data_IF_023154474548
#
_entry.id   IF_023154474548
#
_cell.length_a   1.000
_cell.length_b   1.000
_cell.length_c   1.000
_cell.angle_alpha   90.00
_cell.angle_beta   90.00
_cell.angle_gamma   90.00
#
_symmetry.space_group_name_H-M   'P 1'
#
loop_
_entity.id
_entity.type
_entity.pdbx_description
1 polymer ?
#
# COMPACT_ATOMS: atom_id res chain seq x y z
N UNK A 1 16.04 15.22 10.06
CA UNK A 1 14.56 15.23 10.73
C UNK A 1 13.87 14.76 9.55
N UNK A 2 12.61 13.90 10.26
CA UNK A 2 11.57 13.10 9.50
C UNK A 2 10.38 13.21 10.20
N UNK A 3 9.59 13.68 8.88
CA UNK A 3 8.25 13.81 9.14
C UNK A 3 7.54 12.81 8.98
N UNK A 4 5.85 12.62 10.07
CA UNK A 4 5.11 11.82 10.67
C UNK A 4 3.81 12.56 10.14
N UNK A 5 3.07 11.71 8.90
CA UNK A 5 1.67 12.24 8.59
C UNK A 5 0.64 10.96 8.68
N UNK A 6 -0.36 10.80 8.93
CA UNK A 6 -1.43 10.21 8.88
C UNK A 6 -1.72 9.86 7.71
N UNK A 7 -2.09 8.36 6.89
CA UNK A 7 -3.04 8.03 5.95
C UNK A 7 -3.93 8.57 5.37
N UNK A 8 -4.54 8.83 5.21
CA UNK A 8 -6.20 9.47 5.37
C UNK A 8 -6.94 8.70 4.28
N UNK A 9 -7.02 8.33 3.28
CA UNK A 9 -7.50 7.54 2.39
C UNK A 9 -6.88 5.87 1.81
N UNK A 10 -6.87 5.02 1.17
CA UNK A 10 -6.08 3.82 0.42
C UNK A 10 -6.19 4.31 -0.66
N UNK A 11 -7.50 4.71 -1.60
CA UNK A 11 -7.35 4.73 -2.86
C UNK A 11 -6.06 6.13 -3.15
N UNK A 12 -6.47 7.27 -2.56
CA UNK A 12 -5.19 8.50 -2.96
C UNK A 12 -3.34 7.80 -2.33
N UNK A 13 -3.56 7.21 -1.27
CA UNK A 13 -2.38 6.87 -1.30
C UNK A 13 -1.66 5.98 -1.82
N UNK A 14 -2.61 4.77 -2.77
CA UNK A 14 -2.11 4.24 -3.85
C UNK A 14 -1.93 4.35 -5.32
N UNK A 15 -2.78 5.38 -5.59
CA UNK A 15 -2.62 6.16 -6.97
C UNK A 15 -1.36 7.56 -6.44
N UNK A 16 -0.95 7.42 -5.16
CA UNK A 16 0.13 8.49 -4.78
C UNK A 16 1.63 7.49 -4.93
N UNK A 17 1.58 6.19 -4.59
CA UNK A 17 2.84 5.42 -4.70
C UNK A 17 2.54 5.00 -6.12
N UNK A 18 1.31 4.86 -7.04
CA UNK A 18 1.45 4.62 -8.23
C UNK A 18 2.18 5.81 -9.55
N UNK A 19 1.64 6.91 -8.95
CA UNK A 19 2.10 8.12 -9.89
C UNK A 19 3.88 8.38 -9.85
N UNK A 20 4.72 7.65 -9.61
CA UNK A 20 6.27 7.43 -10.15
C UNK A 20 5.90 7.43 -12.00
N UNK A 21 5.12 7.83 -12.82
CA UNK A 21 4.94 7.56 -14.26
C UNK A 21 5.54 8.95 -14.62
N UNK A 22 6.20 9.84 -14.38
CA UNK A 22 6.59 11.27 -14.51
C UNK A 22 7.54 10.94 -16.20
N UNK A 23 8.49 10.15 -15.78
CA UNK A 23 9.18 10.07 -17.32
C UNK A 23 9.53 8.90 -18.08
N UNK A 24 8.82 7.64 -18.10
CA UNK A 24 8.32 6.51 -19.28
C UNK A 24 8.47 5.31 -18.05
N UNK A 25 7.31 4.54 -18.96
CA UNK A 25 7.59 3.19 -18.83
C UNK A 25 8.70 2.14 -18.70
N UNK A 26 10.23 2.91 -19.32
CA UNK A 26 11.73 2.29 -18.94
C UNK A 26 11.98 2.41 -17.78
N UNK A 27 11.80 3.92 -17.01
CA UNK A 27 12.13 4.28 -15.62
C UNK A 27 10.88 3.79 -14.41
N UNK A 28 10.59 2.58 -14.35
CA UNK A 28 10.24 2.09 -13.28
C UNK A 28 10.73 1.71 -12.04
N UNK A 29 11.88 3.22 -11.34
CA UNK A 29 12.48 3.64 -10.99
C UNK A 29 12.84 3.75 -9.57
N UNK A 30 11.11 3.55 -8.83
CA UNK A 30 11.10 3.43 -7.37
C UNK A 30 9.88 2.26 -6.81
N UNK A 31 9.70 1.13 -7.48
CA UNK A 31 8.97 0.53 -7.22
C UNK A 31 9.20 0.24 -5.62
N UNK A 32 8.25 0.75 -5.02
CA UNK A 32 8.48 0.04 -3.23
C UNK A 32 8.75 -1.31 -3.16
N UNK A 33 9.00 -1.93 -2.00
CA UNK A 33 9.33 -3.24 -1.38
C UNK A 33 8.70 -2.92 0.18
N UNK A 34 8.28 -4.50 -0.33
CA UNK A 34 7.76 -4.73 1.48
C UNK A 34 9.11 -4.85 2.54
N UNK A 35 8.63 -4.16 3.71
CA UNK A 35 9.64 -4.14 4.46
C UNK A 35 9.13 -5.03 5.76
N UNK A 36 9.62 -5.39 7.20
CA UNK A 36 9.23 -5.74 8.45
C UNK A 36 8.04 -7.37 8.66
N UNK A 37 8.46 -7.85 9.74
CA UNK A 37 8.05 -8.95 9.93
C UNK A 37 6.36 -9.13 9.82
N UNK A 38 5.87 -8.50 9.50
CA UNK A 38 4.63 -8.22 9.39
C UNK A 38 4.00 -8.53 7.93
N UNK A 39 4.77 -8.16 6.74
CA UNK A 39 4.74 -8.24 5.50
C UNK A 39 5.31 -9.92 5.10
N UNK A 40 6.72 -10.49 5.91
CA UNK A 40 7.03 -11.36 6.00
C UNK A 40 5.72 -12.70 6.00
N UNK A 41 5.03 -12.09 7.77
CA UNK A 41 4.29 -13.01 7.93
C UNK A 41 3.19 -13.32 6.93
N UNK A 42 2.76 -12.51 6.33
CA UNK A 42 1.54 -12.42 5.50
C UNK A 42 2.12 -12.82 3.83
N UNK A 43 3.30 -13.41 3.65
CA UNK A 43 3.64 -13.67 2.42
C UNK A 43 4.23 -12.64 1.46
N UNK A 44 3.96 -11.33 1.72
CA UNK A 44 4.23 -10.52 1.24
C UNK A 44 6.18 -10.16 0.97
N UNK A 45 6.50 -9.75 -0.20
CA UNK A 45 7.84 -9.60 -0.50
C UNK A 45 7.94 -9.03 -1.32
N UNK A 46 9.13 -8.36 -1.59
CA UNK A 46 9.74 -7.80 -2.90
C UNK A 46 9.11 -6.91 -3.17
N UNK A 47 8.89 -6.45 -4.46
CA UNK A 47 7.86 -5.57 -5.36
C UNK A 47 6.65 -5.53 -4.52
N UNK A 48 6.39 -4.11 -4.17
CA UNK A 48 4.89 -3.74 -4.17
C UNK A 48 3.81 -3.59 -5.20
N UNK A 49 2.96 -4.46 -5.39
CA UNK A 49 1.71 -4.12 -6.51
C UNK A 49 0.75 -3.28 -6.40
N UNK A 50 0.40 -2.57 -6.81
CA UNK A 50 -0.51 -1.72 -6.63
C UNK A 50 -1.71 -2.04 -5.65
N UNK A 51 -2.46 -3.32 -6.24
CA UNK A 51 -3.20 -3.79 -5.82
C UNK A 51 -3.53 -4.61 -4.41
N UNK A 52 -2.42 -5.02 -4.19
CA UNK A 52 -1.72 -5.54 -3.17
C UNK A 52 -1.55 -4.54 -2.34
N UNK A 53 -1.10 -3.41 -2.35
CA UNK A 53 -0.85 -1.78 -1.62
C UNK A 53 -2.22 -1.38 -1.36
N UNK A 54 -3.23 -1.65 -2.04
CA UNK A 54 -4.37 -0.89 -1.90
C UNK A 54 -5.11 -1.93 -0.94
N UNK A 55 -5.24 -3.46 -1.39
CA UNK A 55 -6.01 -4.18 -0.36
C UNK A 55 -5.42 -3.90 1.16
N UNK A 56 -4.28 -3.94 1.62
CA UNK A 56 -3.30 -3.75 2.86
C UNK A 56 -3.96 -2.67 3.64
N UNK A 57 -3.77 -1.53 2.60
CA UNK A 57 -4.37 -0.01 3.16
C UNK A 57 -6.18 -0.31 3.44
N UNK A 58 -6.81 -0.87 3.26
CA UNK A 58 -8.25 -1.28 3.19
C UNK A 58 -8.44 -1.89 4.25
N UNK A 59 -7.16 -2.99 4.66
CA UNK A 59 -7.50 -3.91 5.64
C UNK A 59 -7.44 -5.37 5.30
N UNK A 60 -7.49 -5.47 4.22
CA UNK A 60 -7.76 -7.18 3.71
C UNK A 60 -6.25 -7.63 3.30
N UNK A 61 -6.40 -8.23 3.92
CA UNK A 61 -5.17 -9.74 4.13
C UNK A 61 -5.27 -10.44 2.60
N UNK A 62 -4.21 -10.88 2.20
CA UNK A 62 -3.81 -11.60 1.80
C UNK A 62 -4.51 -13.06 1.68
N UNK A 63 -4.90 -13.49 2.58
CA UNK A 63 -5.96 -14.76 3.09
C UNK A 63 -7.76 -14.35 2.99
N UNK A 64 -7.60 -12.80 2.72
CA UNK A 64 -8.85 -12.47 2.48
C UNK A 64 -9.43 -11.81 3.51
N UNK A 65 -9.09 -11.88 5.07
CA UNK A 65 -9.43 -11.79 6.59
C UNK A 65 -9.53 -10.38 6.32
N UNK A 66 -10.43 -9.54 6.85
CA UNK A 66 -10.87 -8.32 6.93
C UNK A 66 -10.14 -7.64 8.86
N UNK A 67 -9.48 -6.70 8.84
CA UNK A 67 -8.18 -5.99 9.90
C UNK A 67 -9.00 -4.49 9.93
N UNK A 68 -9.05 -4.07 10.92
CA UNK A 68 -9.19 -2.63 11.56
C UNK A 68 -10.20 -2.05 10.98
N UNK A 69 -11.49 -2.80 10.50
CA UNK A 69 -12.67 -2.30 10.41
C UNK A 69 -13.51 -1.54 11.79
N UNK A 70 -13.13 -0.42 11.37
CA UNK A 70 -13.42 1.09 12.40
C UNK A 70 -14.97 1.26 11.79
N UNK A 71 -16.03 1.42 12.44
CA UNK A 71 -17.02 1.94 12.56
C UNK A 71 -16.66 3.49 11.81
N UNK A 72 -17.65 3.90 10.59
CA UNK A 72 -17.36 5.11 10.29
C UNK A 72 -15.71 5.22 9.18
N UNK A 73 -14.98 4.00 8.79
CA UNK A 73 -14.27 4.04 7.73
C UNK A 73 -14.75 4.21 5.99
N UNK A 74 -15.30 5.20 6.11
CA UNK A 74 -15.75 4.94 4.10
C UNK A 74 -14.61 4.65 3.58
N UNK A 75 -15.01 3.72 2.72
CA UNK A 75 -14.22 3.04 1.79
C UNK A 75 -14.30 3.86 0.63
N UNK A 76 -13.15 4.79 0.13
CA UNK A 76 -13.05 5.47 -0.16
C UNK A 76 -12.72 5.55 -2.03
#
# INVERSE_FOLDING_TARGET
>A
MHSIASVRSSSGAAAYFANDNYYTEQEHAEAGVWGGEGARALGLEGQVEKGAFEAILNGQLPDGAMVGQVEGRRLG
#
